data_IF_346725511770
#
_entry.id   IF_346725511770
#
_cell.length_a   1.000
_cell.length_b   1.000
_cell.length_c   1.000
_cell.angle_alpha   90.00
_cell.angle_beta   90.00
_cell.angle_gamma   90.00
#
_symmetry.space_group_name_H-M   'P 1'
#
loop_
_entity.id
_entity.type
_entity.pdbx_description
1 polymer ?
#
# COMPACT_ATOMS: atom_id res chain seq x y z
N UNK A 1 31.36 -38.49 15.50
CA UNK A 1 30.20 -36.90 15.87
C UNK A 1 29.16 -36.64 14.51
N UNK A 2 28.33 -37.23 14.50
CA UNK A 2 26.97 -36.89 13.35
C UNK A 2 25.58 -36.36 14.36
N UNK A 3 25.70 -35.03 14.83
CA UNK A 3 24.82 -34.34 15.37
C UNK A 3 24.73 -32.68 15.04
N UNK A 4 25.26 -32.55 13.81
CA UNK A 4 25.21 -31.11 13.47
C UNK A 4 24.11 -30.65 12.13
N UNK A 5 24.06 -31.83 11.24
CA UNK A 5 22.82 -31.85 10.23
C UNK A 5 21.58 -31.60 10.60
N UNK A 6 20.96 -32.26 11.66
CA UNK A 6 19.62 -32.08 11.77
C UNK A 6 18.86 -31.07 12.29
N UNK A 7 19.79 -30.19 13.03
CA UNK A 7 19.36 -28.40 13.43
C UNK A 7 18.78 -27.98 12.17
N UNK A 8 20.45 -27.88 11.37
CA UNK A 8 20.27 -27.26 9.86
C UNK A 8 18.74 -27.36 8.98
N UNK A 9 18.62 -28.36 8.65
CA UNK A 9 17.85 -29.04 8.05
C UNK A 9 16.31 -28.42 8.32
N UNK A 10 15.88 -28.20 9.86
CA UNK A 10 14.89 -28.15 11.00
C UNK A 10 14.65 -26.00 10.69
N UNK A 11 15.96 -25.32 11.28
CA UNK A 11 16.12 -23.97 11.31
C UNK A 11 16.34 -23.87 9.66
N UNK A 12 16.67 -24.29 8.30
CA UNK A 12 15.79 -23.88 7.13
C UNK A 12 14.90 -23.83 6.57
N UNK A 13 13.91 -25.28 6.94
CA UNK A 13 12.73 -25.06 6.55
C UNK A 13 11.70 -24.24 7.73
N UNK A 14 12.29 -23.75 9.01
CA UNK A 14 11.06 -22.36 9.82
C UNK A 14 11.96 -21.61 8.94
N UNK A 15 13.17 -20.60 8.48
CA UNK A 15 13.68 -19.88 7.75
C UNK A 15 12.77 -19.89 6.48
N UNK A 16 12.68 -20.80 5.92
CA UNK A 16 12.26 -20.97 4.47
C UNK A 16 10.28 -20.64 4.47
N UNK A 17 9.63 -21.09 6.04
CA UNK A 17 8.20 -20.67 6.35
C UNK A 17 7.55 -19.63 6.60
N UNK A 18 8.99 -19.34 7.28
CA UNK A 18 8.90 -17.74 7.72
C UNK A 18 9.05 -16.78 7.10
N UNK A 19 9.76 -17.17 5.67
CA UNK A 19 9.93 -16.30 4.56
C UNK A 19 8.61 -16.03 3.38
N UNK A 20 8.34 -17.25 3.62
CA UNK A 20 7.42 -17.59 2.69
C UNK A 20 5.61 -16.92 3.04
N UNK A 21 6.13 -17.10 4.87
CA UNK A 21 4.76 -16.71 5.22
C UNK A 21 4.77 -14.67 5.16
N UNK A 22 6.03 -14.32 5.37
CA UNK A 22 6.31 -12.75 5.61
C UNK A 22 5.79 -12.26 3.77
N UNK A 23 6.02 -13.60 2.57
CA UNK A 23 5.32 -12.66 1.10
C UNK A 23 4.20 -13.73 0.91
N UNK A 24 3.32 -14.50 2.38
CA UNK A 24 2.17 -13.73 2.28
C UNK A 24 1.37 -13.29 2.87
N UNK A 25 2.16 -11.87 3.49
CA UNK A 25 1.82 -10.56 3.47
C UNK A 25 0.78 -10.44 2.20
N UNK A 26 -0.63 -10.27 2.68
CA UNK A 26 -1.78 -10.05 1.43
C UNK A 26 -1.27 -8.72 0.76
N UNK A 27 -0.81 -8.76 -0.13
CA UNK A 27 0.19 -7.52 -1.22
C UNK A 27 -1.50 -6.59 -1.63
N UNK A 28 -1.61 -6.06 -0.31
CA UNK A 28 -2.70 -4.63 0.02
C UNK A 28 -2.18 -3.88 -0.81
N UNK A 29 -2.90 -3.80 -2.38
CA UNK A 29 -2.96 -2.86 -3.15
C UNK A 29 -3.10 -1.53 -2.38
N UNK A 30 -1.85 -0.38 -2.08
CA UNK A 30 -2.49 0.95 -1.64
C UNK A 30 -2.73 2.36 -2.45
N UNK A 31 -4.20 2.49 -2.53
CA UNK A 31 -4.20 3.06 -3.47
C UNK A 31 -4.37 4.64 -3.13
N UNK A 32 -3.48 5.38 -4.43
CA UNK A 32 -3.89 7.19 -3.77
C UNK A 32 -5.24 7.15 -4.15
N UNK A 33 -6.00 7.73 -3.29
CA UNK A 33 -7.48 9.07 -3.65
C UNK A 33 -6.92 10.24 -3.75
N UNK A 34 -7.89 11.00 -4.63
CA UNK A 34 -7.65 12.27 -4.77
C UNK A 34 -9.13 13.03 -4.48
N UNK A 35 -9.24 13.45 -3.56
CA UNK A 35 -10.90 13.70 -2.98
C UNK A 35 -10.73 15.61 -3.21
N UNK A 36 -11.80 15.65 -4.26
CA UNK A 36 -12.01 16.98 -4.70
C UNK A 36 -13.90 17.18 -4.35
N UNK A 37 -14.14 18.48 -3.99
CA UNK A 37 -15.60 18.69 -4.70
C UNK A 37 -16.65 17.42 -4.25
N UNK A 38 -16.48 16.76 -3.14
CA UNK A 38 -17.43 15.65 -2.68
C UNK A 38 -16.94 14.31 -3.85
N UNK A 39 -15.95 14.29 -4.96
CA UNK A 39 -15.68 13.61 -5.79
C UNK A 39 -14.49 12.73 -5.19
N UNK A 40 -14.06 11.58 -4.56
CA UNK A 40 -13.37 10.68 -4.39
C UNK A 40 -12.49 9.82 -5.77
N UNK A 41 -11.12 10.31 -6.46
CA UNK A 41 -10.89 9.59 -7.62
C UNK A 41 -9.64 8.65 -7.53
N UNK A 42 -9.90 7.16 -7.84
CA UNK A 42 -8.01 6.52 -7.55
C UNK A 42 -6.92 7.60 -8.71
N UNK A 43 -5.99 7.69 -8.11
CA UNK A 43 -5.15 8.58 -8.78
C UNK A 43 -4.17 6.84 -9.18
N UNK A 44 -3.86 6.28 -8.78
CA UNK A 44 -2.81 5.33 -8.60
C UNK A 44 -2.36 4.34 -7.39
N UNK A 45 -1.77 3.12 -7.64
CA UNK A 45 -1.89 2.03 -6.81
C UNK A 45 -0.47 1.54 -6.54
N UNK A 46 -0.30 1.03 -5.67
CA UNK A 46 0.90 0.61 -5.16
C UNK A 46 1.17 -0.87 -4.27
N UNK A 47 2.12 -1.79 -4.73
CA UNK A 47 2.17 -2.97 -3.52
C UNK A 47 2.62 -2.35 -1.70
N UNK A 48 2.76 -1.11 -1.73
CA UNK A 48 3.75 -0.94 -0.77
C UNK A 48 3.10 0.49 -0.24
N UNK A 49 2.68 1.03 1.55
CA UNK A 49 2.06 2.08 2.13
C UNK A 49 3.06 2.88 1.63
N UNK A 50 4.45 2.94 1.94
CA UNK A 50 5.40 3.94 2.08
C UNK A 50 5.44 4.38 0.42
N UNK A 51 5.65 3.56 -0.53
CA UNK A 51 5.55 4.01 -2.02
C UNK A 51 4.06 5.00 -2.02
N UNK A 52 2.99 4.80 -1.73
CA UNK A 52 2.04 5.38 -1.98
C UNK A 52 2.17 6.77 -0.97
N UNK A 53 2.46 6.75 0.02
CA UNK A 53 2.81 8.23 0.79
C UNK A 53 3.84 9.19 0.06
N UNK A 54 4.92 8.06 -0.37
CA UNK A 54 6.08 8.92 -1.16
C UNK A 54 5.23 9.76 -2.58
N UNK A 55 4.77 8.95 -3.17
CA UNK A 55 3.68 10.04 -4.27
C UNK A 55 2.45 10.54 -3.96
N UNK A 56 2.09 10.60 -2.80
CA UNK A 56 0.95 11.16 -2.19
C UNK A 56 2.25 12.52 -2.10
N UNK A 57 3.28 12.87 -1.07
CA UNK A 57 3.91 13.61 -0.58
C UNK A 57 4.62 14.89 -1.94
N UNK A 58 5.13 13.47 -2.96
CA UNK A 58 5.24 14.25 -4.39
C UNK A 58 4.69 15.29 -4.59
N UNK A 59 3.20 14.91 -4.84
CA UNK A 59 2.03 15.73 -5.70
C UNK A 59 1.25 16.50 -4.71
N UNK A 60 1.87 16.39 -2.98
CA UNK A 60 1.52 17.65 -2.31
C UNK A 60 2.37 18.61 -2.70
N UNK A 61 3.83 18.57 -2.87
CA UNK A 61 4.86 19.07 -2.90
C UNK A 61 4.80 19.94 -4.74
N UNK A 62 4.23 19.18 -5.62
CA UNK A 62 3.85 20.40 -6.71
C UNK A 62 3.06 21.38 -6.68
N UNK A 63 3.97 22.49 -7.57
CA UNK A 63 3.26 23.54 -6.97
C UNK A 63 1.59 23.72 -7.86
N UNK A 64 0.53 23.88 -7.04
CA UNK A 64 -0.81 24.23 -8.09
C UNK A 64 -0.33 25.53 -9.00
N UNK A 65 -0.94 25.04 -10.08
CA UNK A 65 -0.86 26.40 -11.19
C UNK A 65 -2.06 27.03 -10.71
N UNK A 66 -1.63 28.07 -11.68
CA UNK A 66 -2.22 29.39 -11.39
C UNK A 66 -4.13 29.68 -11.36
N UNK A 67 -4.15 28.34 -11.62
CA UNK A 67 -5.81 28.12 -11.06
C UNK A 67 -6.66 28.05 -10.05
N UNK A 68 -7.59 29.01 -9.36
CA UNK A 68 -8.15 28.27 -8.04
C UNK A 68 -8.32 27.27 -7.55
N UNK A 69 -7.73 27.12 -6.07
CA UNK A 69 -7.16 25.57 -5.54
C UNK A 69 -8.59 25.27 -5.51
N UNK A 70 -9.32 24.26 -5.85
CA UNK A 70 -10.13 23.43 -5.36
C UNK A 70 -9.62 22.76 -4.16
N UNK A 71 -9.66 22.47 -2.95
CA UNK A 71 -9.05 22.07 -1.50
C UNK A 71 -9.08 20.39 -2.32
N UNK A 72 -8.10 20.12 -2.52
CA UNK A 72 -7.58 18.39 -3.36
C UNK A 72 -7.02 17.97 -2.30
N UNK A 73 -7.70 17.17 -1.17
CA UNK A 73 -7.03 16.38 -0.57
C UNK A 73 -6.69 15.26 -1.28
N UNK A 74 -5.32 14.30 -0.88
CA UNK A 74 -4.61 13.09 -1.11
C UNK A 74 -4.95 11.90 0.11
N UNK A 75 -5.24 10.91 0.14
CA UNK A 75 -5.27 9.88 1.20
C UNK A 75 -5.02 8.40 0.63
N UNK A 76 -3.84 7.88 0.90
CA UNK A 76 -3.50 6.41 0.84
C UNK A 76 -4.51 5.25 1.67
N UNK A 77 -5.13 4.46 1.14
CA UNK A 77 -6.49 3.75 1.29
C UNK A 77 -5.61 2.38 0.78
N UNK A 78 -5.95 1.32 1.73
CA UNK A 78 -6.37 -0.11 1.31
C UNK A 78 -7.26 -0.46 0.06
N UNK A 79 -7.22 -1.10 -1.13
CA UNK A 79 -7.44 -1.40 -2.11
C UNK A 79 -8.80 -1.75 -1.70
N UNK A 80 -8.78 -2.45 -0.64
CA UNK A 80 -10.39 -2.91 -0.06
C UNK A 80 -11.30 -1.98 0.61
N UNK A 81 -10.65 -0.47 0.96
CA UNK A 81 -11.02 0.46 1.61
C UNK A 81 -12.07 1.68 0.17
N UNK A 82 -13.06 1.61 -0.59
CA UNK A 82 -13.34 2.51 -1.20
C UNK A 82 -14.20 3.64 -0.37
N UNK A 83 -13.56 5.15 -0.24
CA UNK A 83 -14.13 5.82 0.27
C UNK A 83 -15.26 6.78 -0.56
N UNK A 84 -15.49 6.08 -1.39
CA UNK A 84 -17.06 6.96 -2.44
C UNK A 84 -18.44 6.23 -1.55
N UNK A 85 -18.13 5.32 -0.21
CA UNK A 85 -18.94 4.79 0.20
C UNK A 85 -19.46 3.42 -0.22
N UNK A 86 -20.45 2.67 0.34
CA UNK A 86 -20.96 1.03 0.18
C UNK A 86 -21.16 1.33 -1.82
N UNK A 87 -20.47 0.69 -2.43
CA UNK A 87 -20.90 0.07 -3.50
C UNK A 87 -22.62 -0.60 -3.56
N UNK A 88 -23.49 -0.25 -4.12
CA UNK A 88 -24.52 -0.43 -4.22
C UNK A 88 -24.89 -1.97 -3.95
N UNK A 89 -26.12 -2.32 -3.44
CA UNK A 89 -25.90 -3.77 -3.16
C UNK A 89 -26.47 -4.47 -4.60
#
# INVERSE_FOLDING_TARGET
MIRRHRGFATLFVTLYLLISAATAYAECAWVLWSASDGASLPVSAWDAKSRCEEAKNERLRAPSGTVERKDVSFVCLPDTVDPRGPKGK
#
